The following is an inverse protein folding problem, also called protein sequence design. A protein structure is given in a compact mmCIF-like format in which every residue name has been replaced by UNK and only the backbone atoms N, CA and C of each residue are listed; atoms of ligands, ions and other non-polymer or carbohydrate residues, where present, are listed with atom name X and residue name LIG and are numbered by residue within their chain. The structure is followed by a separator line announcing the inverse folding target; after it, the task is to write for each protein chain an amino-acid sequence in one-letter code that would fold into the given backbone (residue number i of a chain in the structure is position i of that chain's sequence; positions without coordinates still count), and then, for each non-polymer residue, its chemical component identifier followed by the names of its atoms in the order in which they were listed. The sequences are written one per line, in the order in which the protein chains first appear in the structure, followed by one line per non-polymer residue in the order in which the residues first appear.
data_IF_280984102280
#
_entry.id   IF_280984102280
#
_cell.length_a   1.000
_cell.length_b   1.000
_cell.length_c   1.000
_cell.angle_alpha   90.00
_cell.angle_beta   90.00
_cell.angle_gamma   90.00
#
_symmetry.space_group_name_H-M   'P 1'
#
loop_
_entity.id
_entity.type
_entity.pdbx_description
1 polymer ?
#
# COMPACT_ATOMS: atom_id res chain seq x y z
N UNK A 1 -14.15 -5.20 -2.77
CA UNK A 1 -15.15 -5.12 -1.64
C UNK A 1 -16.30 -5.26 -2.64
N UNK A 2 -16.88 -4.27 -3.69
CA UNK A 2 -18.00 -4.28 -4.68
C UNK A 2 -17.98 -5.16 -5.37
N UNK A 3 -16.90 -4.95 -6.40
CA UNK A 3 -17.36 -6.15 -7.56
C UNK A 3 -16.20 -7.37 -7.42
N UNK A 4 -14.80 -7.25 -6.52
CA UNK A 4 -14.81 -8.82 -6.01
C UNK A 4 -13.15 -9.00 -6.92
N UNK A 5 -13.09 -8.16 -8.00
CA UNK A 5 -11.90 -7.75 -8.47
C UNK A 5 -10.97 -6.26 -8.51
N UNK A 6 -10.23 -6.52 -9.09
CA UNK A 6 -9.68 -4.45 -9.59
C UNK A 6 -9.98 -4.09 -10.53
N UNK A 7 -10.16 -3.26 -10.77
CA UNK A 7 -10.95 -2.04 -12.03
C UNK A 7 -10.41 -2.21 -12.78
N UNK A 8 -9.11 -2.35 -13.14
CA UNK A 8 -7.80 -1.78 -14.74
C UNK A 8 -7.17 -3.58 -14.30
N UNK A 9 -7.46 -4.35 -13.82
CA UNK A 9 -6.54 -5.42 -14.65
C UNK A 9 -7.19 -5.80 -15.79
N UNK A 10 -6.39 -6.76 -16.26
CA UNK A 10 -7.38 -7.87 -17.58
C UNK A 10 -8.18 -9.01 -17.42
N UNK A 11 -9.12 -9.32 -17.34
CA UNK A 11 -10.10 -10.51 -17.22
C UNK A 11 -9.14 -11.76 -17.39
N UNK A 12 -8.98 -11.40 -19.17
CA UNK A 12 -7.74 -12.78 -19.49
C UNK A 12 -6.26 -13.70 -19.29
N UNK A 13 -5.86 -12.20 -18.16
CA UNK A 13 -4.55 -12.33 -18.48
C UNK A 13 -4.09 -11.00 -16.72
N UNK A 14 -4.71 -11.57 -15.52
CA UNK A 14 -4.02 -10.34 -14.66
C UNK A 14 -2.78 -9.88 -14.23
N UNK A 15 -1.94 -11.25 -15.03
CA UNK A 15 -0.11 -10.81 -15.06
C UNK A 15 0.01 -10.12 -15.99
N UNK A 16 -0.51 -9.57 -16.98
CA UNK A 16 -0.47 -8.85 -17.49
C UNK A 16 -0.25 -7.19 -17.23
N UNK A 17 0.46 -6.68 -16.86
CA UNK A 17 1.00 -5.30 -16.13
C UNK A 17 1.33 -4.33 -17.29
N UNK A 18 1.56 -4.44 -18.11
CA UNK A 18 1.46 -3.36 -19.20
C UNK A 18 -0.35 -3.25 -19.96
N UNK A 19 -0.71 -3.97 -19.75
CA UNK A 19 -2.34 -3.31 -20.31
C UNK A 19 -3.42 -3.55 -18.99
N UNK A 20 -2.57 -3.56 -17.82
CA UNK A 20 -3.29 -3.14 -16.87
C UNK A 20 -2.74 -1.33 -16.47
N UNK A 21 -1.41 -0.98 -17.07
CA UNK A 21 -1.35 0.39 -16.69
C UNK A 21 -1.68 0.72 -18.04
N UNK A 22 -2.19 0.49 -19.20
CA UNK A 22 -3.36 1.04 -19.89
C UNK A 22 -4.25 1.52 -19.87
N UNK A 23 -4.90 0.53 -19.43
CA UNK A 23 -5.98 0.55 -18.69
C UNK A 23 -6.30 2.23 -17.23
N UNK A 24 -5.22 1.99 -16.65
CA UNK A 24 -5.38 2.97 -15.58
C UNK A 24 -4.83 4.29 -16.26
N UNK A 25 -4.02 4.37 -17.32
CA UNK A 25 -3.65 5.76 -17.76
C UNK A 25 -5.13 6.21 -18.55
N UNK A 26 -5.70 5.79 -18.97
CA UNK A 26 -6.73 5.54 -20.20
C UNK A 26 -8.12 5.34 -19.21
N UNK A 27 -8.51 5.61 -17.73
CA UNK A 27 -9.36 5.74 -16.93
C UNK A 27 -10.65 4.11 -17.46
N UNK A 28 -10.03 3.23 -17.81
CA UNK A 28 -10.45 1.92 -18.33
C UNK A 28 -11.23 0.96 -17.02
N UNK A 29 -12.13 1.45 -17.03
CA UNK A 29 -12.99 0.49 -15.90
C UNK A 29 -14.43 0.31 -16.01
N UNK A 30 -14.67 -1.21 -16.27
CA UNK A 30 -16.86 -1.22 -16.22
C UNK A 30 -16.83 -2.07 -14.99
N UNK A 31 -18.51 -1.58 -14.54
CA UNK A 31 -18.60 -2.49 -13.57
C UNK A 31 -19.99 -3.86 -14.04
N UNK A 32 -19.34 -5.03 -13.51
CA UNK A 32 -20.63 -6.22 -14.51
C UNK A 32 -21.84 -5.35 -14.36
N UNK A 33 -22.24 -6.52 -15.00
CA UNK A 33 -24.22 -6.50 -15.39
C UNK A 33 -24.67 -7.16 -13.73
N UNK A 34 -23.90 -8.01 -13.56
CA UNK A 34 -24.88 -8.84 -12.25
C UNK A 34 -24.41 -8.57 -11.05
N UNK A 35 -23.24 -7.12 -10.76
CA UNK A 35 -22.84 -5.83 -9.78
C UNK A 35 -23.95 -5.24 -9.61
N UNK A 36 -24.90 -5.11 -9.06
CA UNK A 36 -26.12 -4.38 -8.48
C UNK A 36 -25.44 -3.33 -7.73
N UNK A 37 -24.98 -2.01 -7.91
CA UNK A 37 -24.67 -0.84 -7.32
C UNK A 37 -25.82 0.36 -7.19
N UNK A 38 -25.85 1.34 -6.31
CA UNK A 38 -26.55 2.34 -6.37
C UNK A 38 -26.36 3.26 -6.92
N UNK A 39 -26.51 4.24 -7.90
CA UNK A 39 -26.48 5.54 -8.93
C UNK A 39 -26.02 6.01 -7.70
N UNK A 40 -25.50 6.52 -6.78
CA UNK A 40 -24.40 7.25 -5.94
C UNK A 40 -23.45 6.70 -6.26
N UNK A 41 -23.55 5.07 -5.38
CA UNK A 41 -22.46 4.49 -5.70
C UNK A 41 -20.99 4.83 -6.96
N UNK A 42 -21.65 4.88 -8.02
CA UNK A 42 -21.85 4.64 -9.34
C UNK A 42 -21.16 6.23 -9.38
N UNK A 43 -21.67 6.99 -9.32
CA UNK A 43 -21.39 8.39 -9.08
C UNK A 43 -19.90 8.92 -8.36
N UNK A 44 -20.13 8.09 -7.16
CA UNK A 44 -19.29 8.47 -6.22
C UNK A 44 -17.80 7.54 -7.04
N UNK A 45 -17.84 6.71 -7.29
CA UNK A 45 -16.75 5.76 -8.07
C UNK A 45 -16.04 6.38 -9.54
N UNK A 46 -17.07 7.39 -10.16
CA UNK A 46 -16.88 8.27 -11.19
C UNK A 46 -15.54 9.24 -10.78
N UNK A 47 -16.42 9.78 -9.91
CA UNK A 47 -15.43 10.62 -9.21
C UNK A 47 -14.15 10.93 -8.79
N UNK A 48 -13.72 9.16 -7.79
CA UNK A 48 -12.53 8.98 -7.43
C UNK A 48 -11.48 8.32 -8.97
N UNK A 49 -12.08 7.66 -10.14
CA UNK A 49 -11.84 7.40 -11.34
C UNK A 49 -11.29 8.65 -11.94
N UNK A 50 -10.63 9.53 -11.95
CA UNK A 50 -10.39 10.87 -12.64
C UNK A 50 -8.73 10.59 -13.10
N UNK A 51 -8.39 10.60 -14.13
CA UNK A 51 -6.99 10.74 -14.83
C UNK A 51 -5.81 12.09 -14.17
N UNK A 52 -6.74 13.28 -14.26
CA UNK A 52 -6.72 14.51 -14.19
C UNK A 52 -6.80 14.53 -11.87
N UNK A 53 -5.47 14.44 -11.61
CA UNK A 53 -5.60 14.40 -9.78
C UNK A 53 -6.26 15.68 -9.34
N UNK A 54 -6.35 17.21 -10.16
CA UNK A 54 -6.79 18.23 -9.69
C UNK A 54 -8.25 17.99 -9.47
N UNK A 55 -8.58 17.27 -10.65
CA UNK A 55 -10.22 16.80 -10.82
C UNK A 55 -11.06 16.05 -9.85
N UNK A 56 -9.93 15.10 -9.43
CA UNK A 56 -10.55 14.42 -8.52
C UNK A 56 -10.88 14.61 -7.59
N UNK A 57 -12.17 13.84 -6.46
CA UNK A 57 -12.67 14.29 -5.50
C UNK A 57 -11.62 14.20 -4.79
N UNK A 58 -11.74 15.39 -3.54
CA UNK A 58 -11.14 15.69 -2.27
C UNK A 58 -11.69 14.08 -1.39
N UNK A 59 -11.04 14.26 -0.04
CA UNK A 59 -11.70 13.46 0.68
C UNK A 59 -12.82 13.78 1.81
N UNK A 60 -12.75 15.42 1.57
CA UNK A 60 -13.84 16.81 2.76
C UNK A 60 -15.11 16.13 1.63
N UNK A 61 -14.89 16.37 0.52
CA UNK A 61 -16.06 16.09 -0.81
C UNK A 61 -16.44 14.41 -0.39
N UNK A 62 -15.73 13.68 -0.21
CA UNK A 62 -16.60 12.24 -0.18
C UNK A 62 -17.08 11.71 1.02
N UNK A 63 -16.29 12.65 2.12
CA UNK A 63 -17.41 12.87 3.47
C UNK A 63 -18.45 12.91 3.42
N UNK A 64 -19.21 14.35 2.68
CA UNK A 64 -19.93 14.91 2.48
C UNK A 64 -20.66 14.09 1.40
N UNK A 65 -20.34 13.18 0.43
CA UNK A 65 -21.11 12.32 -0.08
C UNK A 65 -22.23 11.71 0.32
N UNK A 66 -23.43 11.65 -0.47
CA UNK A 66 -24.59 10.87 0.08
C UNK A 66 -24.53 9.30 -0.14
N UNK A 67 -23.58 8.73 -0.65
CA UNK A 67 -23.18 7.13 -0.64
C UNK A 67 -22.60 7.01 0.76
N UNK A 68 -21.37 7.76 0.76
CA UNK A 68 -20.82 7.83 1.91
C UNK A 68 -21.83 8.22 3.48
N UNK A 69 -22.53 9.02 3.53
CA UNK A 69 -23.02 9.48 4.67
C UNK A 69 -24.32 8.36 5.17
N UNK A 70 -24.57 7.46 4.21
CA UNK A 70 -25.56 6.69 4.34
C UNK A 70 -25.21 5.61 4.83
N UNK A 71 -26.08 5.62 6.15
CA UNK A 71 -25.64 4.43 7.44
C UNK A 71 -24.42 4.93 8.15
N UNK A 72 -23.77 6.48 8.14
CA UNK A 72 -22.70 6.63 8.71
C UNK A 72 -22.83 6.30 10.08
N UNK A 73 -22.40 5.87 11.27
CA UNK A 73 -22.45 5.55 12.44
C UNK A 73 -21.97 6.51 13.29
N UNK A 74 -22.62 7.18 14.29
CA UNK A 74 -22.44 8.55 14.90
C UNK A 74 -21.15 8.64 15.62
N UNK A 75 -20.20 7.56 15.72
CA UNK A 75 -18.66 7.88 15.85
C UNK A 75 -17.68 8.62 15.09
N UNK A 76 -18.18 8.24 13.66
CA UNK A 76 -17.53 8.57 12.50
C UNK A 76 -17.92 10.06 11.92
N UNK A 77 -19.03 10.44 12.38
CA UNK A 77 -19.30 11.72 12.19
C UNK A 77 -18.25 12.63 12.88
N UNK A 78 -17.70 13.60 12.26
CA UNK A 78 -17.15 14.74 12.39
C UNK A 78 -17.18 15.47 13.60
N UNK A 79 -17.99 15.45 14.13
CA UNK A 79 -18.65 16.28 15.53
C UNK A 79 -18.68 15.09 16.64
N UNK A 80 -18.08 13.90 16.40
CA UNK A 80 -17.63 12.50 17.33
C UNK A 80 -16.67 12.45 17.90
N UNK A 81 -15.80 13.40 17.80
CA UNK A 81 -13.99 13.14 17.63
C UNK A 81 -14.52 14.09 19.63
N UNK A 82 -15.04 14.17 20.00
CA UNK A 82 -15.93 14.22 21.64
C UNK A 82 -15.65 12.94 22.22
N UNK A 83 -16.13 11.93 21.92
CA UNK A 83 -15.86 10.62 22.71
C UNK A 83 -15.27 9.86 23.02
N UNK A 84 -13.77 9.63 22.45
CA UNK A 84 -12.72 9.43 22.28
C UNK A 84 -12.02 9.69 23.54
N UNK A 85 -11.98 10.44 24.36
CA UNK A 85 -11.27 11.11 25.37
C UNK A 85 -11.06 10.45 26.33
N UNK A 86 -11.47 9.53 26.72
CA UNK A 86 -11.61 8.38 28.15
C UNK A 86 -11.03 7.42 28.19
N UNK A 87 -9.70 7.15 26.90
CA UNK A 87 -9.32 6.22 26.84
C UNK A 87 -7.95 6.28 28.40
N UNK A 88 -8.03 6.19 29.72
CA UNK A 88 -7.23 6.09 30.80
C UNK A 88 -6.17 4.46 30.75
N UNK A 89 -6.11 4.22 29.90
CA UNK A 89 -5.51 2.75 29.74
C UNK A 89 -4.10 3.27 28.54
N UNK A 90 -3.93 4.79 28.30
CA UNK A 90 -2.89 5.15 27.48
C UNK A 90 -1.57 5.10 28.43
N UNK A 91 -0.68 3.84 28.69
CA UNK A 91 0.31 3.93 28.98
C UNK A 91 1.15 4.37 27.14
N UNK A 92 0.85 5.41 27.01
CA UNK A 92 2.05 5.85 25.59
C UNK A 92 3.21 6.27 26.06
N UNK A 93 4.14 5.80 25.52
CA UNK A 93 5.28 5.74 25.51
C UNK A 93 5.83 7.19 24.99
N UNK A 94 6.11 7.91 25.72
CA UNK A 94 7.11 8.89 25.62
C UNK A 94 7.91 8.99 24.23
N UNK A 95 7.80 10.14 23.47
CA UNK A 95 8.83 10.49 22.09
C UNK A 95 10.18 10.13 22.25
N UNK A 96 10.76 10.56 23.67
CA UNK A 96 11.83 10.37 23.73
C UNK A 96 11.88 9.25 24.17
N UNK A 97 11.73 8.41 24.79
CA UNK A 97 11.54 7.13 24.94
C UNK A 97 12.02 6.20 23.63
N UNK A 98 10.93 6.45 22.54
CA UNK A 98 10.73 5.76 21.76
C UNK A 98 11.99 5.87 20.83
N UNK A 99 12.48 7.43 20.63
CA UNK A 99 13.51 7.65 20.06
C UNK A 99 15.02 7.02 20.96
N UNK A 100 15.00 6.50 22.00
CA UNK A 100 15.91 6.04 22.44
C UNK A 100 15.94 4.56 22.76
N UNK A 101 14.88 3.83 22.55
CA UNK A 101 14.97 2.28 21.72
C UNK A 101 15.30 2.69 20.10
N UNK A 102 15.00 3.32 19.47
CA UNK A 102 15.30 3.18 17.88
C UNK A 102 16.88 3.30 17.84
N UNK A 103 16.63 4.52 18.74
CA UNK A 103 18.94 4.37 18.67
C UNK A 103 19.18 3.19 19.18
N UNK A 104 18.76 2.30 20.28
CA UNK A 104 19.28 1.25 20.91
C UNK A 104 19.24 0.30 19.36
N UNK A 105 17.99 -0.20 18.95
CA UNK A 105 18.00 -1.15 17.77
C UNK A 105 19.10 -0.51 16.95
N UNK A 106 19.54 0.40 16.13
CA UNK A 106 20.42 0.96 15.43
C UNK A 106 21.58 0.70 15.52
N UNK A 107 22.29 -0.10 16.89
CA UNK A 107 23.29 -0.22 16.81
C UNK A 107 23.47 -1.93 16.83
N UNK A 108 24.47 -2.14 15.50
CA UNK A 108 24.87 -3.88 15.41
C UNK A 108 24.94 -4.27 16.25
N UNK A 109 23.92 -5.24 16.92
CA UNK A 109 24.66 -6.36 18.01
C UNK A 109 25.65 -6.57 18.24
N UNK A 110 26.83 -6.61 19.64
CA UNK A 110 27.86 -7.39 19.35
C UNK A 110 27.67 -8.73 20.03
N UNK A 111 26.82 -9.84 18.76
CA UNK A 111 26.88 -10.72 19.28
C UNK A 111 27.96 -11.51 19.06
N UNK A 112 27.84 -12.30 20.05
CA UNK A 112 29.65 -12.92 20.61
C UNK A 112 29.90 -13.80 18.97
N UNK A 113 31.31 -12.69 18.97
CA UNK A 113 32.44 -13.64 17.87
C UNK A 113 32.91 -14.48 18.27
N UNK A 114 31.80 -16.18 17.37
CA UNK A 114 32.16 -17.20 17.33
C UNK A 114 33.21 -17.00 16.12
N UNK A 115 34.66 -16.85 16.54
CA UNK A 115 35.75 -17.11 15.83
C UNK A 115 35.08 -18.64 15.49
N UNK A 116 35.41 -18.52 14.21
CA UNK A 116 35.91 -19.83 12.85
C UNK A 116 35.83 -21.40 13.69
N UNK A 117 34.88 -21.85 13.49
CA UNK A 117 34.56 -23.26 13.52
C UNK A 117 33.46 -24.02 14.09
N UNK A 118 31.90 -23.73 13.91
CA UNK A 118 30.70 -24.96 13.38
C UNK A 118 30.62 -25.05 12.58
N UNK A 119 31.36 -26.40 12.16
CA UNK A 119 30.64 -27.01 10.79
C UNK A 119 29.58 -27.98 11.25
N UNK A 120 28.58 -27.45 10.40
CA UNK A 120 27.10 -28.23 11.03
C UNK A 120 25.80 -28.14 10.49
N UNK A 121 25.61 -28.11 9.15
CA UNK A 121 24.36 -27.99 9.24
C UNK A 121 24.28 -27.68 7.25
N UNK A 122 24.67 -29.13 6.60
CA UNK A 122 24.33 -29.13 5.38
C UNK A 122 22.77 -29.48 5.27
N UNK A 123 22.51 -28.40 4.49
CA UNK A 123 21.62 -28.95 3.46
C UNK A 123 22.00 -28.95 2.01
N UNK A 124 22.09 -30.20 1.85
CA UNK A 124 22.36 -30.61 0.56
C UNK A 124 21.06 -29.90 -0.86
N UNK A 125 21.70 -29.09 -1.39
CA UNK A 125 20.74 -28.50 -2.43
C UNK A 125 21.40 -28.73 -3.34
N UNK A 126 22.13 -30.09 -4.19
CA UNK A 126 22.20 -30.59 -5.18
C UNK A 126 21.21 -30.10 -6.55
N UNK A 127 21.62 -29.99 -7.39
CA UNK A 127 21.05 -29.34 -8.78
C UNK A 127 20.15 -27.94 -8.49
N UNK A 128 20.84 -27.13 -9.32
CA UNK A 128 20.47 -26.55 -10.39
C UNK A 128 21.64 -25.36 -10.79
N UNK A 129 22.14 -26.54 -11.62
CA UNK A 129 23.66 -25.71 -12.99
C UNK A 129 22.73 -25.23 -13.56
N UNK A 130 22.50 -24.25 -14.29
CA UNK A 130 22.22 -23.28 -15.33
C UNK A 130 22.92 -22.22 -15.20
N UNK A 131 23.83 -22.29 -15.69
CA UNK A 131 24.98 -20.90 -16.85
C UNK A 131 23.55 -20.32 -16.95
N UNK A 132 23.78 -18.73 -16.32
CA UNK A 132 23.24 -17.71 -17.32
C UNK A 132 24.39 -16.09 -17.29
N UNK A 133 25.39 -16.13 -17.78
CA UNK A 133 26.34 -15.10 -17.98
C UNK A 133 25.93 -14.01 -17.05
N UNK A 134 26.52 -13.51 -16.29
CA UNK A 134 26.67 -12.48 -15.31
C UNK A 134 27.50 -11.59 -15.88
N UNK A 135 27.73 -11.47 -17.07
CA UNK A 135 28.42 -9.57 -17.77
C UNK A 135 27.36 -8.53 -18.30
N UNK A 136 27.54 -7.67 -17.42
CA UNK A 136 27.42 -5.94 -17.40
C UNK A 136 27.27 -5.81 -16.10
N UNK A 137 27.34 -5.42 -15.29
CA UNK A 137 27.18 -4.45 -14.47
C UNK A 137 28.33 -3.40 -14.40
N UNK A 138 28.27 -2.60 -15.64
CA UNK A 138 28.71 -1.02 -15.77
C UNK A 138 28.38 0.19 -14.56
N UNK A 139 28.66 0.13 -14.16
CA UNK A 139 28.16 1.51 -13.02
C UNK A 139 28.43 2.97 -13.67
N UNK A 140 27.08 3.76 -13.84
CA UNK A 140 26.88 4.94 -13.97
C UNK A 140 25.43 5.52 -13.44
N UNK A 141 25.61 6.61 -12.54
CA UNK A 141 26.01 7.47 -12.22
C UNK A 141 25.39 8.74 -12.14
N UNK A 142 25.60 9.28 -11.37
CA UNK A 142 24.62 10.50 -10.72
C UNK A 142 23.37 10.50 -10.89
N UNK A 143 22.58 10.54 -9.69
CA UNK A 143 21.37 11.40 -9.32
C UNK A 143 21.26 12.91 -8.78
N UNK A 144 20.99 13.73 -9.86
CA UNK A 144 20.12 15.17 -9.65
C UNK A 144 19.33 15.44 -9.07
N UNK A 145 18.95 15.75 -8.26
CA UNK A 145 17.27 16.23 -7.60
C UNK A 145 17.95 17.96 -8.66
N UNK A 146 16.98 17.87 -9.55
CA UNK A 146 16.38 19.29 -9.73
C UNK A 146 15.44 20.29 -8.74
N UNK A 147 15.90 21.11 -7.76
CA UNK A 147 14.72 22.25 -6.96
C UNK A 147 13.66 22.70 -8.59
#
# INVERSE_FOLDING_TARGET
MLVGAYPFEDPEDPKNFKKTLQRILSVHYSIPDYVRITQECRHLLSRIFVANPDKRITIPEIKKHHWFLKNLPLEFMEDGENWSQNDESNSSQNIEEILTIIQEAMKAGDGPKVGDQFLGGSMDFDDLDTDADIDDIETSGDFVCAL
#
